data_IF_910034355787
#
_entry.id   IF_910034355787
#
_cell.length_a   1.000
_cell.length_b   1.000
_cell.length_c   1.000
_cell.angle_alpha   90.00
_cell.angle_beta   90.00
_cell.angle_gamma   90.00
#
_symmetry.space_group_name_H-M   'P 1'
#
loop_
_entity.id
_entity.type
_entity.pdbx_description
1 polymer ?
#
# COMPACT_ATOMS: atom_id res chain seq x y z
N UNK A 1 9.12 -31.48 -5.78
CA UNK A 1 9.29 -30.63 -4.58
C UNK A 1 8.38 -29.30 -4.54
N UNK A 2 7.44 -29.15 -3.97
CA UNK A 2 6.46 -28.14 -4.20
C UNK A 2 7.49 -26.79 -3.51
N UNK A 3 7.62 -25.93 -4.65
CA UNK A 3 7.97 -24.60 -4.33
C UNK A 3 7.40 -23.93 -3.32
N UNK A 4 8.32 -23.96 -1.84
CA UNK A 4 7.35 -23.55 -0.63
C UNK A 4 8.05 -21.90 -0.54
N UNK A 5 8.02 -21.21 -2.07
CA UNK A 5 8.31 -19.71 -1.87
C UNK A 5 7.47 -19.18 -0.84
N UNK A 6 7.64 -18.35 -0.17
CA UNK A 6 6.56 -17.76 1.38
C UNK A 6 5.68 -17.05 0.62
N UNK A 7 4.29 -17.33 0.90
CA UNK A 7 3.27 -16.65 -0.30
C UNK A 7 2.28 -16.05 0.92
N UNK A 8 1.42 -15.13 0.29
CA UNK A 8 -0.22 -14.15 1.23
C UNK A 8 0.63 -13.54 2.23
N UNK A 9 0.28 -13.36 3.48
CA UNK A 9 1.02 -12.91 4.76
C UNK A 9 2.29 -13.02 5.14
N UNK A 10 2.56 -14.13 5.21
CA UNK A 10 4.27 -14.49 5.00
C UNK A 10 4.65 -14.14 4.14
N UNK A 11 4.93 -14.29 2.89
CA UNK A 11 5.63 -13.78 1.93
C UNK A 11 5.89 -12.09 1.94
N UNK A 12 4.65 -11.40 2.29
CA UNK A 12 4.85 -9.93 2.12
C UNK A 12 5.49 -9.76 3.71
N UNK A 13 5.41 -10.21 4.76
CA UNK A 13 6.43 -9.87 6.03
C UNK A 13 7.72 -10.13 5.67
N UNK A 14 8.45 -10.97 5.17
CA UNK A 14 9.57 -11.54 4.89
C UNK A 14 9.72 -10.77 3.51
N UNK A 15 9.28 -10.04 2.60
CA UNK A 15 9.79 -9.24 1.59
C UNK A 15 10.04 -7.47 2.50
N UNK A 16 8.65 -7.45 3.30
CA UNK A 16 9.30 -6.19 3.86
C UNK A 16 10.57 -6.09 4.84
N UNK A 17 10.33 -7.00 5.27
CA UNK A 17 11.53 -7.23 6.61
C UNK A 17 12.82 -7.20 5.78
N UNK A 18 13.39 -7.90 4.61
CA UNK A 18 14.04 -8.24 3.78
C UNK A 18 14.47 -6.38 3.38
N UNK A 19 13.09 -5.76 3.01
CA UNK A 19 13.37 -4.59 2.19
C UNK A 19 13.81 -3.99 3.72
N UNK A 20 13.63 -3.04 4.25
CA UNK A 20 13.43 -3.27 5.40
C UNK A 20 15.03 -2.91 6.58
N UNK A 21 16.06 -4.50 6.30
CA UNK A 21 17.20 -4.55 6.35
C UNK A 21 18.38 -3.76 5.94
N UNK A 22 17.90 -3.07 4.63
CA UNK A 22 19.10 -2.40 3.73
C UNK A 22 18.66 -0.83 4.05
N UNK A 23 18.34 0.01 5.28
CA UNK A 23 18.31 1.17 5.68
C UNK A 23 18.55 1.36 7.30
N UNK A 24 19.64 1.83 7.30
CA UNK A 24 19.45 2.53 8.82
C UNK A 24 18.68 3.11 9.29
N UNK A 25 18.54 2.83 10.57
CA UNK A 25 17.15 3.54 11.73
C UNK A 25 17.79 4.44 11.83
N UNK A 26 17.81 5.50 10.88
CA UNK A 26 17.71 7.00 10.83
C UNK A 26 16.54 7.33 10.47
N UNK A 27 16.69 8.83 10.80
CA UNK A 27 15.18 9.52 9.62
C UNK A 27 15.12 9.91 8.54
N UNK A 28 16.59 9.98 8.29
CA UNK A 28 16.93 9.54 6.72
C UNK A 28 16.58 8.06 6.00
N UNK A 29 17.04 6.95 6.46
CA UNK A 29 16.86 5.54 6.52
C UNK A 29 15.69 5.64 6.39
N UNK A 30 14.70 5.89 7.46
CA UNK A 30 13.04 5.61 7.03
C UNK A 30 12.15 6.29 5.94
N UNK A 31 12.42 7.48 5.49
CA UNK A 31 12.49 8.19 4.69
C UNK A 31 12.42 7.58 3.47
N UNK A 32 13.95 6.56 3.20
CA UNK A 32 14.11 6.13 1.75
C UNK A 32 13.56 4.81 1.72
N UNK A 33 13.43 4.08 3.04
CA UNK A 33 12.28 3.07 3.11
C UNK A 33 11.00 2.80 2.82
N UNK A 34 10.22 4.19 3.49
CA UNK A 34 8.72 3.95 3.21
C UNK A 34 8.87 4.65 1.56
N UNK A 35 9.72 5.00 0.74
CA UNK A 35 9.89 5.52 -0.27
C UNK A 35 10.05 3.66 -1.24
N UNK A 36 10.68 3.04 -0.77
CA UNK A 36 10.91 2.01 -1.78
C UNK A 36 9.77 1.08 -1.67
N UNK A 37 9.15 1.13 -0.40
CA UNK A 37 8.19 -0.02 0.28
C UNK A 37 6.71 0.66 -0.69
N UNK A 38 6.57 1.99 -0.74
CA UNK A 38 5.30 2.32 -1.63
C UNK A 38 5.82 1.99 -3.01
N UNK A 39 6.69 1.68 -3.20
CA UNK A 39 7.39 1.65 -5.15
C UNK A 39 7.01 0.31 -5.14
N UNK A 40 7.23 -0.58 -3.99
CA UNK A 40 7.75 -2.51 -4.44
C UNK A 40 6.33 -2.77 -4.24
N UNK A 41 5.35 -2.46 -3.07
CA UNK A 41 4.17 -2.90 -2.39
C UNK A 41 3.50 -2.34 -3.34
N UNK A 42 3.12 -1.04 -3.42
CA UNK A 42 2.28 -0.48 -3.72
C UNK A 42 1.99 0.35 -5.54
N UNK A 43 3.24 0.09 -6.19
CA UNK A 43 3.67 0.91 -7.19
C UNK A 43 3.79 2.68 -7.11
N UNK A 44 3.78 2.91 -5.93
CA UNK A 44 4.17 4.68 -6.22
C UNK A 44 5.11 4.59 -6.57
N UNK A 45 5.54 5.23 -7.88
CA UNK A 45 6.65 6.32 -8.00
C UNK A 45 6.90 7.65 -7.98
N UNK A 46 7.14 8.33 -6.95
CA UNK A 46 7.21 9.75 -6.88
C UNK A 46 7.47 10.94 -7.80
N UNK A 47 8.61 10.11 -8.82
CA UNK A 47 8.85 10.73 -9.68
C UNK A 47 7.73 11.20 -11.15
N UNK A 48 6.92 10.59 -11.08
CA UNK A 48 5.62 10.29 -11.64
C UNK A 48 4.46 11.40 -11.15
N UNK A 49 5.01 11.52 -9.56
CA UNK A 49 3.57 12.90 -9.03
C UNK A 49 4.14 14.34 -9.77
N UNK A 50 5.23 14.52 -10.77
CA UNK A 50 4.82 15.77 -11.80
C UNK A 50 4.00 15.61 -12.72
N UNK A 51 3.33 14.74 -12.97
CA UNK A 51 2.59 14.15 -14.08
C UNK A 51 1.49 13.54 -13.51
N UNK A 52 0.44 13.98 -13.25
CA UNK A 52 -0.86 13.45 -12.45
C UNK A 52 -1.39 12.42 -12.95
N UNK A 53 -1.82 12.60 -14.56
CA UNK A 53 -2.18 11.12 -15.42
C UNK A 53 -1.02 10.55 -15.30
N UNK A 54 -0.09 10.28 -15.10
CA UNK A 54 0.54 9.04 -15.11
C UNK A 54 1.16 8.04 -13.91
N UNK A 55 0.37 9.51 -13.01
CA UNK A 55 0.53 8.84 -11.25
C UNK A 55 -0.66 8.25 -11.24
N UNK A 56 -1.77 8.52 -11.42
CA UNK A 56 -3.20 7.64 -11.59
C UNK A 56 -3.43 6.92 -12.17
N UNK A 57 -2.26 6.45 -13.81
CA UNK A 57 -2.16 5.56 -14.56
C UNK A 57 -1.45 4.46 -13.37
N UNK A 58 -0.40 4.58 -12.52
CA UNK A 58 0.06 3.93 -12.07
C UNK A 58 -0.99 2.96 -10.92
N UNK A 59 -1.88 3.71 -10.30
CA UNK A 59 -2.70 3.11 -9.52
C UNK A 59 -3.84 1.81 -10.40
N UNK A 60 -4.07 2.04 -11.53
CA UNK A 60 -4.20 0.88 -12.50
C UNK A 60 -3.11 -0.44 -12.48
N UNK A 61 -1.76 -0.03 -12.61
CA UNK A 61 -0.88 -1.11 -12.64
C UNK A 61 -1.02 -2.21 -11.25
N UNK A 62 -0.35 -3.60 -11.94
CA UNK A 62 0.24 -4.00 -10.74
C UNK A 62 1.10 -3.85 -10.21
N UNK A 63 1.14 -4.17 -8.85
CA UNK A 63 3.29 -3.86 -8.78
C UNK A 63 3.93 -4.75 -8.45
N UNK A 64 5.00 -4.23 -8.50
CA UNK A 64 6.09 -5.43 -8.84
C UNK A 64 6.13 -6.59 -8.11
N UNK A 65 5.66 -6.35 -7.02
CA UNK A 65 5.40 -7.71 -6.09
C UNK A 65 3.96 -8.04 -5.76
N UNK A 66 3.75 -9.08 -5.48
CA UNK A 66 1.86 -9.45 -5.88
C UNK A 66 2.10 -10.85 -4.71
N UNK A 67 1.17 -10.81 -3.44
CA UNK A 67 1.07 -11.08 -2.63
C UNK A 67 -0.57 -12.29 -2.76
N UNK A 68 -0.77 -13.35 -2.69
CA UNK A 68 -1.99 -13.40 -2.70
C UNK A 68 -2.80 -12.86 -1.29
N UNK A 69 -3.90 -13.89 -1.16
CA UNK A 69 -5.00 -12.98 0.23
C UNK A 69 -4.65 -13.89 1.16
N UNK A 70 -4.09 -15.29 1.28
CA UNK A 70 -3.51 -16.57 2.41
C UNK A 70 -2.78 -15.63 3.60
N UNK A 71 -3.11 -15.64 5.02
CA UNK A 71 -2.59 -15.34 5.69
C UNK A 71 -3.35 -13.94 6.00
N UNK A 72 -3.57 -13.02 5.37
CA UNK A 72 -4.39 -12.03 5.89
C UNK A 72 -5.65 -11.98 6.33
N UNK A 73 -6.24 -11.29 7.09
CA UNK A 73 -7.38 -11.20 7.77
C UNK A 73 -8.34 -10.73 7.01
N UNK A 74 -9.42 -11.61 6.79
CA UNK A 74 -10.70 -11.45 5.46
C UNK A 74 -11.04 -10.25 5.18
N UNK A 75 -11.94 -9.90 6.54
CA UNK A 75 -12.61 -8.21 6.45
C UNK A 75 -11.70 -7.14 6.36
N UNK A 76 -10.10 -7.30 6.05
CA UNK A 76 -9.16 -5.98 5.43
C UNK A 76 -8.99 -6.24 4.02
N UNK A 77 -9.55 -7.50 3.19
CA UNK A 77 -8.78 -7.89 2.26
C UNK A 77 -10.22 -7.96 1.19
N UNK A 78 -10.05 -7.69 0.18
CA UNK A 78 -11.39 -7.46 -1.45
C UNK A 78 -10.62 -7.90 -2.62
N UNK A 79 -9.10 -7.37 -2.20
CA UNK A 79 -8.25 -7.82 -4.11
C UNK A 79 -7.41 -8.70 -3.55
N UNK A 80 -6.63 -8.67 -5.36
CA UNK A 80 -5.73 -10.14 -5.28
C UNK A 80 -4.86 -10.03 -5.03
N UNK A 81 -4.58 -8.52 -4.68
CA UNK A 81 -3.37 -7.43 -4.05
C UNK A 81 -3.36 -6.65 -2.57
N UNK A 82 -3.85 -7.55 -1.44
CA UNK A 82 -4.23 -6.81 -0.29
C UNK A 82 -2.66 -6.13 0.12
N UNK A 83 -1.46 -7.04 -0.43
CA UNK A 83 -0.39 -5.80 0.17
C UNK A 83 -0.59 -4.23 -0.35
N UNK A 84 -1.22 -4.11 -1.48
CA UNK A 84 -0.66 -2.88 -2.26
C UNK A 84 -1.23 -2.18 -1.95
N UNK A 85 -3.10 -2.08 -1.55
CA UNK A 85 -3.66 -1.24 -0.61
C UNK A 85 -3.41 -0.72 0.64
N UNK A 86 -3.06 -1.86 1.25
CA UNK A 86 -2.28 -1.46 2.57
C UNK A 86 -1.20 -0.28 2.72
N UNK A 87 0.13 -0.67 1.25
CA UNK A 87 1.34 -0.18 1.43
C UNK A 87 1.16 0.96 0.79
N UNK A 88 -0.36 1.54 -0.07
CA UNK A 88 -0.41 2.96 -0.43
C UNK A 88 -0.64 3.60 0.78
N UNK A 89 -1.51 3.34 1.69
CA UNK A 89 -1.79 4.30 2.71
C UNK A 89 -1.12 4.08 3.84
N UNK A 90 -0.17 2.89 3.93
CA UNK A 90 1.27 3.32 4.87
C UNK A 90 1.88 4.77 4.54
N UNK A 91 2.57 4.80 3.17
CA UNK A 91 2.78 5.93 2.43
C UNK A 91 2.31 7.40 2.56
N UNK A 92 1.18 7.14 2.35
CA UNK A 92 0.31 8.31 2.63
C UNK A 92 0.26 8.97 4.06
N UNK A 93 -0.31 8.37 4.98
CA UNK A 93 0.21 8.30 6.30
C UNK A 93 1.32 8.89 7.18
N UNK A 94 2.79 8.42 6.47
CA UNK A 94 3.71 9.18 6.42
C UNK A 94 4.05 10.27 6.04
N UNK A 95 3.98 11.03 4.71
CA UNK A 95 3.91 11.96 4.07
C UNK A 95 3.09 13.06 4.71
N UNK A 96 1.90 12.54 4.72
CA UNK A 96 0.37 13.54 4.52
C UNK A 96 0.38 13.96 6.19
N UNK A 97 -0.34 15.21 6.76
CA UNK A 97 -0.91 15.65 7.66
C UNK A 97 -1.93 14.57 7.79
N UNK A 98 -2.70 14.38 9.01
CA UNK A 98 -3.37 13.36 9.52
C UNK A 98 -4.89 13.37 8.58
N UNK A 99 -5.33 14.77 8.60
CA UNK A 99 -6.44 15.49 7.67
C UNK A 99 -6.44 15.19 5.98
N UNK A 100 -5.04 15.72 5.22
CA UNK A 100 -4.81 15.15 4.00
C UNK A 100 -5.00 13.91 3.80
N UNK A 101 -4.28 12.84 4.30
CA UNK A 101 -4.31 11.66 4.40
C UNK A 101 -5.93 10.79 4.95
N UNK A 102 -6.67 11.06 5.56
CA UNK A 102 -8.25 11.03 5.68
C UNK A 102 -8.89 11.41 4.25
N UNK A 103 -8.70 12.70 3.67
CA UNK A 103 -9.12 13.21 2.63
C UNK A 103 -9.02 12.50 1.09
N UNK A 104 -7.67 12.47 1.32
CA UNK A 104 -7.09 11.29 0.66
C UNK A 104 -7.67 9.60 0.52
N UNK A 105 -7.90 9.21 2.03
CA UNK A 105 -8.49 8.23 1.51
C UNK A 105 -9.80 8.03 1.32
N UNK A 106 -10.87 9.36 1.69
CA UNK A 106 -12.36 9.51 1.16
C UNK A 106 -12.52 9.85 -0.14
N UNK A 107 -11.19 10.49 -0.85
CA UNK A 107 -11.41 10.48 -2.49
C UNK A 107 -11.03 9.30 -3.08
N UNK A 108 -10.05 8.61 -2.80
CA UNK A 108 -9.92 7.39 -3.39
C UNK A 108 -11.29 6.14 -3.03
N UNK A 109 -11.94 5.87 -2.24
CA UNK A 109 -12.94 5.21 -1.94
C UNK A 109 -14.12 5.74 -3.01
N UNK A 110 -14.28 6.92 -2.94
CA UNK A 110 -15.53 7.68 -4.04
C UNK A 110 -14.82 7.23 -5.21
N UNK A 111 -13.48 7.30 -5.99
CA UNK A 111 -13.04 7.05 -7.30
C UNK A 111 -13.32 5.48 -7.44
N UNK A 112 -12.73 4.82 -6.22
CA UNK A 112 -13.22 3.46 -6.31
C UNK A 112 -15.08 2.83 -6.54
N UNK A 113 -15.68 3.52 -5.76
CA UNK A 113 -17.20 3.65 -5.71
C UNK A 113 -17.72 4.00 -7.28
N UNK A 114 -16.99 5.06 -7.42
CA UNK A 114 -17.51 5.37 -9.25
C UNK A 114 -17.41 4.27 -9.99
N UNK A 115 -16.23 3.65 -9.85
CA UNK A 115 -15.39 2.61 -11.01
C UNK A 115 -15.87 1.05 -10.13
N UNK A 116 -16.29 0.94 -9.73
CA UNK A 116 -17.08 -0.62 -8.99
C UNK A 116 -18.91 -0.50 -9.21
N UNK A 117 -18.91 0.25 -10.23
CA UNK A 117 -20.24 0.23 -10.08
C UNK A 117 -21.64 1.11 -9.06
N UNK A 118 -20.84 1.44 -8.25
CA UNK A 118 -21.57 1.99 -6.68
C UNK A 118 -20.97 1.10 -5.78
N UNK A 119 -20.38 0.19 -5.70
CA UNK A 119 -19.68 -0.96 -4.70
C UNK A 119 -18.83 -0.32 -4.18
N UNK A 120 -19.43 -0.17 -2.83
CA UNK A 120 -18.55 0.26 -1.34
C UNK A 120 -17.86 -0.83 -0.53
N UNK A 121 -16.22 -0.77 -0.93
CA UNK A 121 -15.50 -1.91 -0.13
C UNK A 121 -15.17 -2.02 1.21
N UNK A 122 -15.88 -2.27 2.45
CA UNK A 122 -15.45 -1.97 3.41
C UNK A 122 -14.34 -2.39 4.18
N UNK A 123 -13.48 -3.83 3.36
CA UNK A 123 -12.47 -4.56 3.23
C UNK A 123 -11.01 -2.89 3.08
N UNK A 124 -11.52 -2.51 1.94
CA UNK A 124 -10.51 -1.73 1.22
C UNK A 124 -10.01 -0.60 2.24
N UNK A 125 -11.69 0.30 2.54
CA UNK A 125 -11.89 1.46 3.39
C UNK A 125 -10.72 1.14 5.42
N UNK A 126 -10.94 0.06 4.93
CA UNK A 126 -10.25 -0.05 6.62
C UNK A 126 -8.67 -0.87 6.38
N UNK A 127 -8.58 -1.07 5.82
CA UNK A 127 -7.23 -1.82 5.14
C UNK A 127 -6.40 -0.16 4.71
N UNK A 128 -7.05 0.95 4.77
CA UNK A 128 -6.69 2.09 4.15
C UNK A 128 -6.82 3.33 5.52
N UNK A 129 -7.88 2.91 6.63
CA UNK A 129 -7.54 3.53 7.83
C UNK A 129 -6.51 2.85 8.85
N UNK A 130 -5.86 1.44 8.71
CA UNK A 130 -4.48 0.68 9.15
C UNK A 130 -3.42 1.57 8.92
N UNK A 131 -3.50 1.15 7.43
CA UNK A 131 -2.40 1.67 6.72
C UNK A 131 -1.96 3.18 7.12
N UNK A 132 -2.77 3.79 7.18
CA UNK A 132 -2.88 5.35 7.48
C UNK A 132 -2.09 5.52 9.11
N UNK A 133 -2.81 4.91 10.11
CA UNK A 133 -2.45 4.77 11.14
C UNK A 133 -0.85 3.92 11.31
N UNK A 134 -0.74 3.08 10.95
CA UNK A 134 1.05 2.77 10.92
C UNK A 134 1.92 3.87 10.16
N UNK A 135 1.30 4.60 8.85
CA UNK A 135 2.29 5.32 8.27
C UNK A 135 2.64 6.90 9.27
N UNK A 136 1.86 6.84 10.37
CA UNK A 136 2.19 8.23 11.44
C UNK A 136 2.67 7.58 12.39
N UNK A 137 3.22 6.67 12.56
CA UNK A 137 4.01 5.58 13.55
C UNK A 137 5.18 5.46 13.31
N UNK A 138 5.35 5.75 11.78
CA UNK A 138 6.86 5.33 11.48
C UNK A 138 7.58 6.59 11.43
#
# INVERSE_FOLDING_TARGET
MPDSSPSGLTGFIAATSQLASRFPLTRGGTRRFVLAFGEQMAYIRVQDARNPWRFLRQMEGNPPTRWGTDGFKAGLVDDRNPARHYAAFVFVGFWLPGWMALLLLWLWELAGFMRYRFYWSQADTRSGYVGLWHGRLV
#
